data_IF_739130622401
#
_entry.id   IF_739130622401
#
_cell.length_a   1.000
_cell.length_b   1.000
_cell.length_c   1.000
_cell.angle_alpha   90.00
_cell.angle_beta   90.00
_cell.angle_gamma   90.00
#
_symmetry.space_group_name_H-M   'P 1'
#
loop_
_entity.id
_entity.type
_entity.pdbx_description
1 polymer ?
#
# COMPACT_ATOMS: atom_id res chain seq x y z
N UNK A 1 10.07 10.87 -7.95
CA UNK A 1 9.04 10.82 -7.98
C UNK A 1 8.26 10.12 -6.85
N UNK A 2 7.26 10.43 -6.03
CA UNK A 2 6.37 11.19 -5.05
C UNK A 2 7.29 11.43 -4.23
N UNK A 3 8.53 11.57 -3.62
CA UNK A 3 8.95 12.19 -2.68
C UNK A 3 9.89 13.76 -3.20
N UNK A 4 10.07 13.55 -4.51
CA UNK A 4 10.18 14.03 -5.25
C UNK A 4 9.57 15.22 -5.66
N UNK A 5 8.65 15.26 -6.19
CA UNK A 5 7.36 15.68 -7.26
C UNK A 5 6.15 16.23 -6.39
N UNK A 6 5.35 15.10 -5.34
CA UNK A 6 4.65 14.68 -4.97
C UNK A 6 3.66 13.97 -5.73
N UNK A 7 4.02 13.26 -6.57
CA UNK A 7 2.73 12.48 -7.07
C UNK A 7 3.50 10.95 -7.70
N UNK A 8 2.81 10.00 -6.91
CA UNK A 8 3.42 8.63 -7.60
C UNK A 8 3.04 8.23 -8.86
N UNK A 9 4.06 7.48 -9.10
CA UNK A 9 3.79 6.68 -10.48
C UNK A 9 2.74 5.28 -10.21
N UNK A 10 2.71 5.01 -11.82
CA UNK A 10 2.21 3.37 -11.32
C UNK A 10 3.08 2.68 -10.59
N UNK A 11 3.86 2.68 -11.24
CA UNK A 11 5.62 1.21 -11.20
C UNK A 11 5.47 1.74 -9.80
N UNK A 12 5.59 2.96 -9.11
CA UNK A 12 6.38 3.26 -7.46
C UNK A 12 4.91 2.74 -6.63
N UNK A 13 3.66 2.78 -6.95
CA UNK A 13 2.25 2.08 -6.65
C UNK A 13 2.34 0.45 -6.24
N UNK A 14 2.58 0.13 -7.84
CA UNK A 14 2.85 -1.21 -7.86
C UNK A 14 4.27 -1.86 -6.98
N UNK A 15 5.35 -1.08 -6.68
CA UNK A 15 6.31 -1.99 -6.42
C UNK A 15 6.41 -1.42 -4.51
N UNK A 16 5.19 -0.41 -4.16
CA UNK A 16 5.25 -0.16 -3.07
C UNK A 16 3.89 -1.83 -2.58
N UNK A 17 2.97 -2.09 -3.66
CA UNK A 17 2.52 -2.90 -2.74
C UNK A 17 3.09 -4.28 -2.88
N UNK A 18 4.21 -4.50 -3.61
CA UNK A 18 5.04 -5.84 -3.36
C UNK A 18 5.52 -5.38 -2.37
N UNK A 19 6.12 -4.64 -1.85
CA UNK A 19 6.82 -4.34 -0.71
C UNK A 19 6.24 -5.22 0.82
N UNK A 20 5.08 -5.58 0.72
CA UNK A 20 4.60 -6.25 1.75
C UNK A 20 5.27 -7.32 2.09
N UNK A 21 5.97 -8.25 1.06
CA UNK A 21 7.13 -9.53 1.14
C UNK A 21 8.13 -8.90 1.92
N UNK A 22 8.80 -7.74 1.54
CA UNK A 22 9.71 -7.45 2.28
C UNK A 22 9.90 -7.02 4.15
N UNK A 23 10.67 -7.40 4.69
CA UNK A 23 11.15 -6.97 6.31
C UNK A 23 11.17 -5.39 6.17
N UNK A 24 11.99 -4.83 5.01
CA UNK A 24 12.19 -3.09 5.00
C UNK A 24 11.92 -2.57 3.53
N UNK A 25 11.47 -1.42 3.53
CA UNK A 25 11.36 -0.21 2.87
C UNK A 25 12.05 0.27 2.90
N UNK A 26 13.18 0.99 2.03
CA UNK A 26 13.69 2.37 2.13
C UNK A 26 13.55 3.25 1.28
N UNK A 27 13.68 4.61 1.57
CA UNK A 27 12.79 6.03 1.16
C UNK A 27 13.90 6.48 1.10
N UNK A 28 14.00 7.01 -0.22
CA UNK A 28 15.11 8.68 -0.54
C UNK A 28 14.66 9.95 0.15
N UNK A 29 15.21 10.63 0.43
CA UNK A 29 15.11 11.70 0.82
C UNK A 29 14.44 12.65 0.24
N UNK A 30 12.95 13.40 0.44
CA UNK A 30 12.46 14.35 -0.42
C UNK A 30 11.56 15.25 0.04
N UNK A 31 11.44 16.35 -0.91
CA UNK A 31 10.64 17.81 -0.12
C UNK A 31 8.83 16.84 0.45
N UNK A 32 8.69 15.52 -0.32
CA UNK A 32 7.32 15.22 0.38
C UNK A 32 7.42 14.02 0.97
N UNK A 33 8.49 13.84 1.70
CA UNK A 33 8.94 12.29 2.75
C UNK A 33 7.62 12.39 3.58
N UNK A 34 6.48 13.11 3.95
CA UNK A 34 5.76 12.81 5.15
C UNK A 34 4.56 12.20 4.44
N UNK A 35 4.12 12.72 2.99
CA UNK A 35 3.16 12.28 1.74
C UNK A 35 3.34 10.73 1.34
N UNK A 36 5.18 10.69 1.15
CA UNK A 36 5.78 9.43 0.97
C UNK A 36 5.49 8.68 1.99
N UNK A 37 5.12 8.38 3.73
CA UNK A 37 5.31 7.40 4.35
C UNK A 37 3.83 6.91 4.76
N UNK A 38 3.38 8.34 4.63
CA UNK A 38 1.36 7.86 4.30
C UNK A 38 0.82 7.20 2.95
N UNK A 39 1.45 7.19 2.30
CA UNK A 39 0.90 7.00 1.40
C UNK A 39 1.47 5.19 1.41
N UNK A 40 3.07 5.18 1.83
CA UNK A 40 2.96 3.65 1.82
C UNK A 40 2.44 2.54 3.12
N UNK A 41 2.28 3.81 4.20
CA UNK A 41 1.65 3.04 4.98
C UNK A 41 -0.02 2.80 4.64
N UNK A 42 -0.42 3.51 4.11
CA UNK A 42 -2.01 3.44 3.16
C UNK A 42 -1.83 1.48 2.25
N UNK A 43 -1.05 1.41 1.43
CA UNK A 43 -0.96 0.40 0.66
C UNK A 43 -0.49 -0.56 1.13
N UNK A 44 0.48 -0.56 2.38
CA UNK A 44 0.78 -1.61 3.23
C UNK A 44 -0.39 -1.73 3.79
N UNK A 45 -0.86 -1.32 4.47
CA UNK A 45 -2.01 -1.43 5.58
C UNK A 45 -3.12 -2.58 4.59
N UNK A 46 -3.57 -2.15 3.37
CA UNK A 46 -4.86 -2.77 2.28
C UNK A 46 -4.04 -3.95 2.00
N UNK A 47 -2.78 -4.38 1.34
CA UNK A 47 -2.15 -5.72 1.26
C UNK A 47 -1.98 -6.08 2.32
N UNK A 48 -2.17 -5.86 3.89
CA UNK A 48 -2.07 -6.81 4.52
C UNK A 48 -3.32 -7.41 5.06
N UNK A 49 -4.79 -7.22 4.34
CA UNK A 49 -6.48 -7.03 4.74
C UNK A 49 -6.04 -8.53 3.67
N UNK A 50 -5.26 -8.57 2.69
CA UNK A 50 -4.79 -10.06 1.89
C UNK A 50 -4.59 -10.98 2.45
N UNK A 51 -4.24 -11.24 3.58
CA UNK A 51 -3.61 -12.55 4.18
C UNK A 51 -3.80 -12.47 5.53
N UNK A 52 -4.37 -13.78 5.83
CA UNK A 52 -5.05 -14.11 6.85
C UNK A 52 -4.11 -15.75 7.13
N UNK A 53 -4.00 -15.55 8.57
CA UNK A 53 -3.02 -17.13 8.75
C UNK A 53 -1.88 -17.42 8.03
N UNK A 54 -1.21 -16.68 7.47
CA UNK A 54 0.12 -17.00 5.93
C UNK A 54 -1.07 -17.49 4.89
N UNK A 55 -2.26 -17.30 4.86
CA UNK A 55 -2.77 -17.63 3.52
C UNK A 55 -3.13 -16.36 2.27
N UNK A 56 -2.95 -16.19 1.76
CA UNK A 56 -3.27 -15.24 0.94
C UNK A 56 -4.71 -14.95 0.65
N UNK A 57 -5.61 -14.04 0.39
CA UNK A 57 -6.81 -14.00 0.45
C UNK A 57 -7.19 -12.59 -0.39
N UNK A 58 -8.48 -12.59 -1.38
CA UNK A 58 -8.54 -11.30 -1.50
C UNK A 58 -9.82 -10.97 -1.03
N UNK A 59 -9.59 -10.27 0.09
CA UNK A 59 -10.29 -9.20 0.92
C UNK A 59 -11.83 -8.68 0.29
N UNK A 60 -12.80 -8.75 0.06
CA UNK A 60 -13.93 -7.64 -0.34
C UNK A 60 -13.05 -6.65 -0.36
N UNK A 61 -14.17 -5.88 -1.96
CA UNK A 61 -13.67 -4.48 -2.41
C UNK A 61 -14.62 -3.66 -1.94
N UNK A 62 -14.39 -2.43 -1.68
CA UNK A 62 -14.79 -1.15 -0.65
C UNK A 62 -16.53 -0.99 -1.26
N UNK A 63 -16.57 -1.33 -2.42
CA UNK A 63 -18.10 -1.34 -2.76
C UNK A 63 -18.89 -2.63 -2.21
N UNK A 64 -18.09 -3.73 -1.95
CA UNK A 64 -18.64 -5.21 -1.83
C UNK A 64 -19.12 -5.74 -0.13
N UNK A 65 -18.54 -4.55 0.41
CA UNK A 65 -18.68 -4.71 1.96
C UNK A 65 -19.85 -4.81 2.66
N UNK A 66 -20.87 -3.54 2.44
CA UNK A 66 -22.11 -3.30 2.64
C UNK A 66 -23.18 -4.45 2.40
N UNK A 67 -22.94 -5.12 0.64
CA UNK A 67 -23.10 -6.45 0.77
C UNK A 67 -22.88 -7.66 1.26
N UNK A 68 -21.99 -7.77 2.07
CA UNK A 68 -21.56 -8.83 2.70
C UNK A 68 -21.30 -8.74 4.32
N UNK A 69 -22.21 -7.57 4.75
CA UNK A 69 -22.31 -7.30 6.39
C UNK A 69 -23.97 -7.41 6.58
N UNK A 70 -24.46 -7.82 5.62
CA UNK A 70 -26.56 -8.09 5.47
C UNK A 70 -26.47 -9.17 6.47
#
# INVERSE_FOLDING_TARGET
>A
TLNKTGYATRSEITDAAMAVRAECVMLNKGKYIVKTIKMLEDILTRQLGHVNKKRYIMRPLGIARNFLQG
#
